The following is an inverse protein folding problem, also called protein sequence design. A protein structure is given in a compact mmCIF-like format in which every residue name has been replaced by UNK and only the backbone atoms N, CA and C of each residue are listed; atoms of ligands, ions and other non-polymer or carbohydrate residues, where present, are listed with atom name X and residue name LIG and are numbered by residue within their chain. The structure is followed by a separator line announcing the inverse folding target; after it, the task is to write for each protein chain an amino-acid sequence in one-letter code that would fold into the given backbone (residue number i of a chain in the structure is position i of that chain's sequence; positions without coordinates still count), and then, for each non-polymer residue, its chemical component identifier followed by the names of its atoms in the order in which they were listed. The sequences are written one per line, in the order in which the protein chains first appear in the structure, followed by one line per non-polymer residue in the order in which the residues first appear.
data_IF_537937462959
#
_entry.id   IF_537937462959
#
_cell.length_a   1.000
_cell.length_b   1.000
_cell.length_c   1.000
_cell.angle_alpha   90.00
_cell.angle_beta   90.00
_cell.angle_gamma   90.00
#
_symmetry.space_group_name_H-M   'P 1'
#
loop_
_entity.id
_entity.type
_entity.pdbx_description
1 polymer ?
#
# COMPACT_ATOMS: atom_id res chain seq x y z
N UNK A 1 32.05 -17.43 11.28
CA UNK A 1 30.97 -17.50 10.23
C UNK A 1 29.88 -17.82 11.46
N UNK A 2 28.88 -16.98 11.55
CA UNK A 2 27.87 -16.97 12.82
C UNK A 2 26.78 -18.47 11.67
N UNK A 3 26.64 -18.97 12.66
CA UNK A 3 26.09 -20.51 12.30
C UNK A 3 24.42 -19.81 12.58
N UNK A 4 23.97 -20.18 11.42
CA UNK A 4 22.52 -19.20 11.18
C UNK A 4 21.65 -20.84 11.68
N UNK A 5 21.11 -21.25 12.79
CA UNK A 5 20.40 -22.02 13.26
C UNK A 5 19.61 -21.73 13.00
N UNK A 6 18.67 -22.80 11.39
CA UNK A 6 17.21 -22.71 10.97
C UNK A 6 16.67 -23.15 12.15
N UNK A 7 15.38 -23.22 12.77
CA UNK A 7 14.96 -23.89 13.54
C UNK A 7 13.48 -23.95 13.11
N UNK A 8 13.34 -25.19 12.58
CA UNK A 8 11.51 -25.30 11.78
C UNK A 8 10.49 -25.51 12.94
N UNK A 9 10.74 -25.73 13.90
CA UNK A 9 9.81 -25.59 15.37
C UNK A 9 9.50 -24.32 15.76
N UNK A 10 10.26 -23.20 14.89
CA UNK A 10 10.16 -21.77 15.07
C UNK A 10 8.99 -20.99 14.01
N UNK A 11 9.46 -21.87 13.08
CA UNK A 11 8.74 -21.18 11.61
C UNK A 11 7.32 -21.77 12.08
N UNK A 12 7.38 -23.22 12.24
CA UNK A 12 5.88 -23.72 12.46
C UNK A 12 5.08 -22.87 13.34
N UNK A 13 5.58 -22.79 14.41
CA UNK A 13 4.68 -22.00 15.36
C UNK A 13 4.41 -20.33 14.75
N UNK A 14 5.24 -19.88 14.37
CA UNK A 14 4.91 -18.43 13.55
C UNK A 14 3.82 -18.54 12.54
N UNK A 15 3.92 -19.67 11.71
CA UNK A 15 2.94 -20.04 10.85
C UNK A 15 1.36 -20.34 11.19
N UNK A 16 1.62 -20.89 12.04
CA UNK A 16 0.39 -21.40 13.60
C UNK A 16 -0.53 -20.49 13.82
N UNK A 17 0.60 -19.37 14.27
CA UNK A 17 0.22 -17.94 15.25
C UNK A 17 -0.27 -17.09 13.77
N UNK A 18 0.33 -16.76 12.84
CA UNK A 18 -0.54 -15.82 11.56
C UNK A 18 -1.56 -16.71 10.90
N UNK A 19 -1.88 -17.51 10.93
CA UNK A 19 -3.53 -18.48 10.27
C UNK A 19 -4.19 -18.49 11.67
N UNK A 20 -3.62 -18.67 12.68
CA UNK A 20 -4.96 -18.34 14.14
C UNK A 20 -5.54 -17.06 14.06
N UNK A 21 -4.94 -15.97 13.66
CA UNK A 21 -5.11 -14.55 13.92
C UNK A 21 -5.74 -13.17 12.64
N UNK A 22 -5.86 -14.53 11.72
CA UNK A 22 -6.68 -14.09 10.57
C UNK A 22 -7.53 -14.31 11.32
N UNK A 23 -8.79 -13.25 10.99
CA UNK A 23 -10.03 -12.80 11.11
C UNK A 23 -10.54 -12.23 9.96
N UNK A 24 -11.82 -12.62 9.48
CA UNK A 24 -12.50 -11.63 8.26
C UNK A 24 -12.84 -10.42 8.70
N UNK A 25 -12.29 -9.74 8.67
CA UNK A 25 -13.08 -8.23 8.89
C UNK A 25 -14.53 -8.22 7.95
N UNK A 26 -15.45 -7.49 8.58
CA UNK A 26 -16.79 -7.43 7.51
C UNK A 26 -16.43 -6.18 7.02
N UNK A 27 -16.59 -6.19 5.52
CA UNK A 27 -16.03 -5.44 4.46
C UNK A 27 -17.02 -3.79 4.79
N UNK A 28 -15.96 -3.23 5.26
CA UNK A 28 -16.45 -1.56 5.44
C UNK A 28 -17.34 -1.80 3.69
N UNK A 29 -18.56 -0.64 3.83
CA UNK A 29 -18.67 -0.66 2.59
C UNK A 29 -17.83 0.14 1.59
N UNK A 30 -16.96 -0.17 0.71
CA UNK A 30 -15.77 -0.40 0.11
C UNK A 30 -16.08 0.70 -0.61
N UNK A 31 -16.02 2.07 -1.06
CA UNK A 31 -15.85 3.02 -2.40
C UNK A 31 -15.29 2.51 -3.52
N UNK A 32 -15.82 2.08 -4.51
CA UNK A 32 -15.08 1.74 -5.30
C UNK A 32 -15.37 2.74 -6.53
N UNK A 33 -14.27 2.97 -6.88
CA UNK A 33 -14.09 3.66 -8.70
C UNK A 33 -13.40 2.91 -9.30
N UNK A 34 -13.38 3.57 -10.37
CA UNK A 34 -13.11 3.16 -11.67
C UNK A 34 -12.22 4.00 -12.58
N UNK A 35 -11.00 2.88 -13.33
CA UNK A 35 -10.08 3.70 -14.54
C UNK A 35 -10.43 4.09 -15.46
N UNK A 36 -10.68 5.78 -15.64
CA UNK A 36 -11.42 6.04 -17.14
C UNK A 36 -9.95 6.43 -17.98
N UNK A 37 -8.61 6.50 -17.60
CA UNK A 37 -8.12 6.43 -18.45
C UNK A 37 -6.27 6.31 -17.70
N UNK A 38 -5.33 5.77 -18.14
CA UNK A 38 -4.21 5.72 -17.70
C UNK A 38 -2.71 5.39 -19.04
N UNK A 39 -1.79 6.95 -18.27
CA UNK A 39 -0.51 6.93 -19.07
C UNK A 39 0.41 7.58 -18.12
N UNK A 40 1.72 7.23 -18.67
CA UNK A 40 2.86 7.90 -18.52
C UNK A 40 2.80 8.28 -16.60
N UNK A 41 2.15 6.78 -16.34
CA UNK A 41 2.68 6.40 -14.38
C UNK A 41 1.33 7.81 -13.74
N UNK A 42 0.51 8.11 -14.56
CA UNK A 42 -0.98 8.95 -13.96
C UNK A 42 -2.09 8.33 -14.40
N UNK A 43 -2.93 8.11 -13.60
CA UNK A 43 -4.25 7.76 -13.90
C UNK A 43 -5.36 8.67 -13.20
N UNK A 44 -6.54 8.33 -14.07
CA UNK A 44 -7.52 9.07 -13.86
C UNK A 44 -8.59 8.37 -13.54
N UNK A 45 -9.33 8.48 -12.28
CA UNK A 45 -10.29 7.53 -11.75
C UNK A 45 -11.61 8.56 -11.36
N UNK A 46 -12.85 7.51 -11.93
CA UNK A 46 -14.09 8.06 -11.75
C UNK A 46 -14.73 7.45 -10.26
N UNK A 47 -15.56 7.55 -9.47
CA UNK A 47 -16.06 7.69 -8.51
C UNK A 47 -15.42 7.95 -6.89
N UNK A 48 -15.44 7.56 -6.37
CA UNK A 48 -14.49 7.72 -5.00
C UNK A 48 -15.20 9.16 -4.22
N UNK A 49 -16.75 9.25 -4.53
CA UNK A 49 -16.82 10.40 -3.56
C UNK A 49 -16.42 11.06 -2.09
N UNK A 50 -16.16 9.90 -1.24
CA UNK A 50 -15.50 10.13 0.07
C UNK A 50 -13.76 10.09 -0.40
N UNK A 51 -13.26 10.43 -1.60
CA UNK A 51 -11.82 10.18 -1.32
C UNK A 51 -11.08 11.66 -0.49
N UNK A 52 -10.23 11.53 -0.05
CA UNK A 52 -9.86 12.40 0.35
C UNK A 52 -8.22 12.89 -0.57
N UNK A 53 -7.91 14.10 -0.20
CA UNK A 53 -6.97 14.69 -0.89
C UNK A 53 -5.50 13.77 -0.27
N UNK A 54 -4.20 13.45 -1.24
CA UNK A 54 -3.15 12.89 -0.81
C UNK A 54 -3.78 11.52 -0.21
N UNK A 55 -4.60 11.05 -0.29
CA UNK A 55 -5.44 9.53 0.12
C UNK A 55 -4.54 8.56 -0.92
N UNK A 56 -4.27 7.39 -0.63
CA UNK A 56 -3.73 6.31 -0.82
C UNK A 56 -4.79 5.79 -1.44
N UNK A 57 -4.73 5.39 -3.04
CA UNK A 57 -5.93 4.24 -3.72
C UNK A 57 -4.88 2.81 -4.04
N UNK A 58 -5.66 1.87 -3.69
CA UNK A 58 -5.43 0.68 -4.15
C UNK A 58 -6.10 0.04 -5.91
N UNK A 59 -4.93 0.02 -6.04
CA UNK A 59 -5.43 -0.74 -8.19
C UNK A 59 -5.27 -1.87 -7.98
N UNK A 60 -5.92 -2.70 -8.76
CA UNK A 60 -5.44 -4.17 -9.04
C UNK A 60 -3.73 -4.37 -9.19
N UNK A 61 -3.68 -5.74 -8.61
CA UNK A 61 -2.41 -5.84 -8.56
C UNK A 61 -1.40 -5.44 -7.73
N UNK A 62 -2.06 -4.47 -6.93
CA UNK A 62 -1.75 -4.26 -5.71
C UNK A 62 -0.51 -2.73 -5.93
N UNK A 63 -0.83 -2.20 -6.83
CA UNK A 63 -0.34 -1.43 -7.17
C UNK A 63 -1.06 0.04 -6.40
N UNK A 64 -0.51 0.79 -5.66
CA UNK A 64 -0.69 2.08 -5.15
C UNK A 64 -0.54 3.06 -6.07
N UNK A 65 -1.48 4.33 -5.91
CA UNK A 65 -1.63 5.56 -5.91
C UNK A 65 -2.14 6.78 -5.14
N UNK A 66 -1.30 7.88 -5.35
CA UNK A 66 -1.69 9.04 -4.64
C UNK A 66 -3.01 9.67 -4.92
N UNK A 67 -4.12 9.89 -4.44
CA UNK A 67 -5.03 10.42 -5.11
C UNK A 67 -4.43 12.30 -4.76
N UNK A 68 -4.25 12.62 -6.30
CA UNK A 68 -3.15 13.79 -6.37
C UNK A 68 -4.35 15.17 -6.13
N UNK A 69 -4.64 15.23 -7.38
CA UNK A 69 -5.91 16.17 -7.57
C UNK A 69 -7.19 15.73 -7.78
N UNK A 70 -8.02 16.48 -6.95
CA UNK A 70 -9.44 16.16 -6.66
C UNK A 70 -10.42 16.72 -7.66
N UNK A 71 -11.19 16.26 -8.78
CA UNK A 71 -12.02 17.23 -10.15
C UNK A 71 -13.39 16.65 -9.70
N UNK A 72 -14.61 17.59 -10.19
CA UNK A 72 -16.38 16.85 -9.59
C UNK A 72 -16.49 15.92 -10.32
N UNK A 73 -15.33 15.35 -11.33
CA UNK A 73 -16.23 14.26 -11.82
C UNK A 73 -14.95 12.27 -11.87
N UNK A 74 -13.64 13.57 -11.61
CA UNK A 74 -12.68 12.70 -11.69
C UNK A 74 -11.32 12.99 -10.96
N UNK A 75 -10.95 11.68 -10.61
CA UNK A 75 -9.44 12.17 -9.62
C UNK A 75 -8.26 11.66 -10.18
N UNK A 76 -7.36 12.38 -10.17
CA UNK A 76 -6.08 12.03 -11.15
C UNK A 76 -5.25 12.12 -9.44
N UNK A 77 -4.96 10.52 -9.97
CA UNK A 77 -4.07 9.64 -9.05
C UNK A 77 -2.60 9.65 -9.68
N UNK A 78 -1.19 10.09 -9.22
CA UNK A 78 0.33 9.62 -9.37
C UNK A 78 -0.06 8.08 -9.11
N UNK A 79 0.29 7.24 -9.70
CA UNK A 79 0.94 5.90 -9.70
C UNK A 79 2.25 5.49 -8.99
N UNK A 80 2.10 5.04 -8.00
CA UNK A 80 3.47 4.56 -7.14
C UNK A 80 3.85 3.25 -7.40
N UNK A 81 4.54 3.26 -8.18
CA UNK A 81 4.69 1.49 -9.31
C UNK A 81 5.03 1.47 -10.28
N UNK A 82 5.22 0.24 -10.61
CA UNK A 82 4.95 -0.22 -12.38
C UNK A 82 3.29 -0.01 -12.82
N UNK A 83 3.32 0.64 -13.60
CA UNK A 83 1.99 1.60 -14.05
C UNK A 83 1.46 0.96 -15.44
N UNK A 84 2.27 -0.18 -15.85
CA UNK A 84 1.97 -0.89 -17.22
C UNK A 84 0.84 -1.70 -16.93
N UNK A 85 0.38 -2.41 -15.74
CA UNK A 85 -0.57 -3.19 -15.63
C UNK A 85 -1.83 -2.45 -15.43
N UNK A 86 -1.69 -0.96 -15.43
CA UNK A 86 -2.98 -0.73 -15.04
C UNK A 86 -3.46 -0.12 -16.31
N UNK A 87 -5.12 -0.55 -16.53
CA UNK A 87 -6.19 -0.31 -18.00
C UNK A 87 -7.46 0.27 -17.43
N UNK A 88 -7.51 0.64 -18.06
CA UNK A 88 -9.16 1.14 -18.62
C UNK A 88 -10.40 0.41 -17.67
N UNK A 89 -11.32 0.65 -16.96
CA UNK A 89 -12.33 -0.04 -16.62
C UNK A 89 -11.84 -0.49 -15.04
N UNK A 90 -10.61 -0.85 -14.68
CA UNK A 90 -10.10 -1.42 -13.44
C UNK A 90 -10.50 -1.01 -12.48
N UNK A 91 -10.96 -1.71 -11.29
CA UNK A 91 -11.43 -1.29 -10.01
C UNK A 91 -10.69 -0.89 -9.09
N UNK A 92 -11.19 0.90 -8.82
CA UNK A 92 -9.56 1.05 -7.64
C UNK A 92 -10.68 1.40 -6.41
N UNK A 93 -9.52 1.16 -5.10
CA UNK A 93 -9.86 1.04 -4.13
C UNK A 93 -9.89 2.40 -2.96
N UNK A 94 -10.49 3.15 -2.23
CA UNK A 94 -10.22 4.19 -1.40
C UNK A 94 -9.50 3.09 -0.37
N UNK A 95 -8.45 3.79 0.49
CA UNK A 95 -7.89 3.06 1.66
C UNK A 95 -7.62 3.64 2.72
N UNK A 96 -8.66 5.11 2.77
CA UNK A 96 -9.02 5.81 4.16
C UNK A 96 -7.82 6.45 4.65
N UNK A 97 -6.48 5.90 4.16
CA UNK A 97 -5.52 6.64 4.35
C UNK A 97 -4.67 7.64 3.96
N UNK A 98 -4.37 8.89 4.27
CA UNK A 98 -4.02 10.01 4.06
C UNK A 98 -2.37 9.27 3.69
N UNK A 99 -1.47 9.73 2.86
CA UNK A 99 -0.29 9.66 2.16
C UNK A 99 0.57 9.94 3.60
N UNK A 100 1.21 8.73 4.51
CA UNK A 100 1.96 8.84 4.95
C UNK A 100 2.71 7.88 5.28
N UNK A 101 4.10 7.86 5.64
CA UNK A 101 5.28 7.13 5.64
C UNK A 101 5.25 6.78 7.72
N UNK A 102 6.10 5.57 7.47
CA UNK A 102 5.91 4.87 8.83
C UNK A 102 7.49 5.76 9.46
N UNK A 103 7.58 5.73 10.49
CA UNK A 103 8.69 6.72 10.88
C UNK A 103 9.70 5.71 12.62
N UNK A 104 11.17 6.34 12.43
CA UNK A 104 11.68 5.67 13.72
C UNK A 104 12.98 5.24 13.70
N UNK A 105 13.45 4.54 14.87
CA UNK A 105 14.85 4.48 14.83
C UNK A 105 15.04 3.39 14.28
N UNK A 106 14.15 2.31 14.42
CA UNK A 106 14.51 1.09 13.29
C UNK A 106 14.98 1.52 11.52
N UNK A 107 14.99 2.42 11.56
CA UNK A 107 15.57 3.12 9.79
C UNK A 107 16.59 3.38 9.75
N UNK A 108 17.52 3.53 10.88
CA UNK A 108 18.61 4.03 11.17
C UNK A 108 19.15 2.59 10.22
N UNK A 109 20.35 2.58 9.32
CA UNK A 109 21.08 1.70 8.45
C UNK A 109 20.51 0.73 7.42
N UNK A 110 18.72 1.06 7.49
CA UNK A 110 18.40 0.71 6.22
C UNK A 110 18.28 0.88 5.06
N UNK A 111 17.78 0.45 3.71
CA UNK A 111 17.18 0.91 2.78
C UNK A 111 16.24 0.78 2.31
N UNK A 112 15.24 1.73 2.15
CA UNK A 112 14.45 1.94 1.79
C UNK A 112 13.15 2.43 0.34
N UNK A 113 11.94 2.09 0.07
CA UNK A 113 11.50 2.93 -0.82
C UNK A 113 10.86 4.01 -0.45
N UNK A 114 10.32 5.02 -1.08
CA UNK A 114 9.68 6.39 -0.51
C UNK A 114 8.41 6.28 0.28
N UNK A 115 7.54 4.62 0.12
CA UNK A 115 6.86 4.58 1.28
C UNK A 115 7.60 3.85 2.33
N UNK A 116 8.82 3.52 2.37
CA UNK A 116 9.26 3.48 3.81
C UNK A 116 9.28 1.86 4.01
N UNK A 117 9.06 0.99 2.66
CA UNK A 117 9.32 -0.33 2.15
C UNK A 117 10.67 -1.05 2.60
N UNK A 118 11.25 -1.74 3.52
CA UNK A 118 12.96 -2.43 3.05
C UNK A 118 13.22 -2.75 1.88
N UNK A 119 13.99 -2.02 1.00
CA UNK A 119 14.41 -2.77 -0.13
C UNK A 119 15.64 -3.26 -0.09
N UNK A 120 16.70 -3.73 0.95
CA UNK A 120 18.30 -4.07 1.61
C UNK A 120 17.60 -5.36 1.66
N UNK A 121 16.54 -6.29 1.83
CA UNK A 121 16.75 -7.97 1.89
C UNK A 121 16.99 -8.34 3.51
N UNK A 122 16.72 -7.19 4.19
CA UNK A 122 17.34 -7.36 5.80
C UNK A 122 16.12 -7.58 6.89
N UNK A 123 14.79 -7.70 6.30
CA UNK A 123 13.73 -8.43 6.65
C UNK A 123 12.45 -6.76 6.79
N UNK A 124 11.64 -7.08 8.12
CA UNK A 124 10.90 -6.10 7.83
C UNK A 124 11.28 -5.32 9.16
N UNK A 125 11.00 -3.96 9.28
CA UNK A 125 11.11 -2.90 9.50
C UNK A 125 10.20 -2.95 10.92
N UNK A 126 10.03 -2.74 12.25
CA UNK A 126 9.29 -2.76 13.34
C UNK A 126 9.16 -1.00 13.54
N UNK A 127 8.01 -0.75 13.24
CA UNK A 127 7.84 0.81 13.58
C UNK A 127 6.56 0.65 14.45
N UNK A 128 6.03 1.58 15.38
CA UNK A 128 5.12 1.65 15.71
C UNK A 128 4.02 3.34 15.91
N UNK A 129 4.68 4.44 14.89
CA UNK A 129 5.04 5.78 14.55
C UNK A 129 4.57 5.79 13.08
N UNK A 130 3.64 6.81 12.18
CA UNK A 130 3.89 6.95 11.11
C UNK A 130 3.56 8.78 10.89
N UNK A 131 4.09 9.41 9.74
CA UNK A 131 3.46 11.04 9.98
C UNK A 131 3.52 10.98 8.80
N UNK A 132 2.09 11.50 8.49
CA UNK A 132 1.57 11.80 7.54
C UNK A 132 2.16 13.37 6.93
N UNK A 133 2.15 13.15 5.33
CA UNK A 133 2.93 14.18 4.38
C UNK A 133 2.32 15.17 3.92
#
# INVERSE_FOLDING_TARGET
MTDLKIDPGKIRQALEEFAGSYSPSSPPSEQVGRVVNAGDGIARVSGLPGCMSNELLAFEGGVQGLAFNLEEQEIGAVILGDFSGIEEGQPVKRTGKVLSVPVGDAYLGRVVDPLGRPIDGLGEIKCDESRIL
#
